data_IF_710519034359
#
_entry.id   IF_710519034359
#
_cell.length_a   1.000
_cell.length_b   1.000
_cell.length_c   1.000
_cell.angle_alpha   90.00
_cell.angle_beta   90.00
_cell.angle_gamma   90.00
#
_symmetry.space_group_name_H-M   'P 1'
#
loop_
_entity.id
_entity.type
_entity.pdbx_description
1 polymer ?
#
# COMPACT_ATOMS: atom_id res chain seq x y z
N UNK A 1 -41.27 4.30 -29.02
CA UNK A 1 -41.32 5.51 -28.89
C UNK A 1 -40.50 5.65 -27.71
N UNK A 2 -39.62 6.63 -28.18
CA UNK A 2 -38.42 7.35 -27.47
C UNK A 2 -38.89 8.69 -27.11
N UNK A 3 -39.25 9.01 -25.80
CA UNK A 3 -39.11 10.47 -25.20
C UNK A 3 -38.38 11.31 -25.87
N UNK A 4 -38.49 12.78 -26.32
CA UNK A 4 -37.66 13.39 -27.12
C UNK A 4 -36.66 14.13 -25.68
N UNK A 5 -35.80 14.22 -25.56
CA UNK A 5 -34.97 14.68 -24.81
C UNK A 5 -35.55 16.61 -24.18
N UNK A 6 -35.39 16.85 -22.95
CA UNK A 6 -36.57 17.43 -22.45
C UNK A 6 -35.05 18.52 -22.17
N UNK A 7 -34.71 19.73 -22.40
CA UNK A 7 -33.75 20.69 -21.69
C UNK A 7 -33.88 20.38 -20.50
N UNK A 8 -32.49 20.79 -19.62
CA UNK A 8 -32.66 21.01 -17.93
C UNK A 8 -32.46 22.20 -18.15
N UNK A 9 -33.26 22.43 -16.74
CA UNK A 9 -33.88 23.78 -16.32
C UNK A 9 -32.11 23.99 -15.26
N UNK A 10 -31.79 25.09 -15.67
CA UNK A 10 -30.68 25.78 -14.97
C UNK A 10 -31.11 26.18 -13.55
N UNK A 11 -31.33 25.31 -12.80
CA UNK A 11 -31.51 25.97 -11.34
C UNK A 11 -30.64 25.25 -10.26
N UNK A 12 -31.19 25.53 -8.72
CA UNK A 12 -30.37 25.54 -7.89
C UNK A 12 -29.92 24.12 -7.70
N UNK A 13 -30.91 22.85 -8.26
CA UNK A 13 -30.03 22.03 -8.44
C UNK A 13 -29.10 21.24 -9.41
N UNK A 14 -28.81 22.41 -9.86
CA UNK A 14 -27.65 22.44 -11.05
C UNK A 14 -26.36 22.93 -10.81
N UNK A 15 -26.15 23.26 -9.49
CA UNK A 15 -24.88 23.82 -8.55
C UNK A 15 -24.25 22.84 -8.34
N UNK A 16 -24.44 21.44 -7.78
CA UNK A 16 -23.68 20.62 -7.26
C UNK A 16 -22.57 20.06 -8.74
N UNK A 17 -23.56 19.62 -9.62
CA UNK A 17 -23.15 18.90 -11.14
C UNK A 17 -21.97 19.97 -11.67
N UNK A 18 -22.48 21.74 -11.58
CA UNK A 18 -21.22 22.36 -11.75
C UNK A 18 -20.10 22.82 -10.75
N UNK A 19 -20.47 22.77 -9.80
CA UNK A 19 -19.29 22.28 -8.82
C UNK A 19 -18.11 21.24 -8.82
N UNK A 20 -18.99 19.79 -9.48
CA UNK A 20 -18.40 18.79 -9.41
C UNK A 20 -17.01 19.06 -10.80
N UNK A 21 -17.69 19.80 -12.12
CA UNK A 21 -17.42 20.11 -13.07
C UNK A 21 -16.06 20.87 -13.20
N UNK A 22 -16.38 22.14 -11.97
CA UNK A 22 -15.32 22.93 -11.63
C UNK A 22 -13.68 22.08 -11.65
N UNK A 23 -14.12 21.42 -10.26
CA UNK A 23 -13.20 20.02 -9.38
C UNK A 23 -12.47 19.66 -10.72
N UNK A 24 -13.43 18.76 -11.60
CA UNK A 24 -12.83 17.59 -12.57
C UNK A 24 -11.82 18.92 -13.19
N UNK A 25 -12.10 20.12 -14.08
CA UNK A 25 -11.77 21.12 -14.50
C UNK A 25 -9.59 21.30 -13.75
N UNK A 26 -10.07 21.89 -12.48
CA UNK A 26 -9.16 21.85 -11.83
C UNK A 26 -8.29 20.74 -11.50
N UNK A 27 -8.59 19.60 -11.32
CA UNK A 27 -7.65 18.07 -10.98
C UNK A 27 -7.42 18.20 -12.95
N UNK A 28 -7.96 18.01 -13.83
CA UNK A 28 -6.93 17.92 -14.92
C UNK A 28 -6.04 19.18 -15.28
N UNK A 29 -6.55 20.05 -14.78
CA UNK A 29 -5.32 21.60 -15.31
C UNK A 29 -4.18 20.87 -14.57
N UNK A 30 -3.78 20.45 -13.18
CA UNK A 30 -2.97 20.16 -12.42
C UNK A 30 -2.16 18.89 -13.37
N UNK A 31 -3.21 18.27 -13.24
CA UNK A 31 -2.36 17.07 -14.17
C UNK A 31 -1.64 17.14 -15.57
N UNK A 32 -2.31 18.00 -16.64
CA UNK A 32 -1.63 18.63 -17.58
C UNK A 32 -0.58 19.34 -17.28
N UNK A 33 -0.56 19.73 -16.78
CA UNK A 33 0.96 21.26 -15.93
C UNK A 33 1.60 20.27 -14.96
N UNK A 34 1.04 19.11 -13.97
CA UNK A 34 2.33 18.48 -13.67
C UNK A 34 3.39 18.25 -14.19
N UNK A 35 4.72 19.11 -13.85
CA UNK A 35 6.28 18.94 -14.23
C UNK A 35 6.78 17.72 -12.98
N UNK A 36 6.41 17.26 -13.63
CA UNK A 36 7.86 15.90 -12.92
C UNK A 36 9.12 16.01 -13.14
N UNK A 37 9.83 16.24 -12.47
CA UNK A 37 11.35 16.24 -12.33
C UNK A 37 11.92 15.05 -13.00
N UNK A 38 13.23 15.20 -13.21
CA UNK A 38 14.17 13.64 -13.53
C UNK A 38 13.69 12.58 -12.73
N UNK A 39 12.92 11.26 -12.82
CA UNK A 39 12.73 10.11 -12.59
C UNK A 39 14.31 10.27 -11.67
N UNK A 40 13.85 10.61 -10.21
CA UNK A 40 15.51 9.75 -9.34
C UNK A 40 14.84 8.18 -8.64
N UNK A 41 15.73 7.88 -9.07
CA UNK A 41 15.52 6.18 -8.80
C UNK A 41 16.43 5.86 -7.57
N UNK A 42 16.58 5.32 -6.92
CA UNK A 42 17.36 4.85 -5.90
C UNK A 42 18.89 4.95 -6.35
N UNK A 43 19.65 5.95 -5.37
CA UNK A 43 21.14 5.82 -5.66
C UNK A 43 21.89 5.17 -6.26
N UNK A 44 22.94 4.97 -7.20
CA UNK A 44 23.83 3.64 -7.58
C UNK A 44 24.40 3.10 -6.34
N UNK A 45 24.45 1.82 -6.39
CA UNK A 45 24.69 1.06 -5.18
C UNK A 45 24.58 1.13 -4.41
N UNK A 46 23.34 1.53 -3.94
CA UNK A 46 22.00 1.83 -2.78
C UNK A 46 21.36 0.13 -3.46
N UNK A 47 20.91 -0.75 -2.35
CA UNK A 47 20.12 -1.92 -1.99
C UNK A 47 18.87 -1.85 -1.49
N UNK A 48 17.96 -1.55 -2.35
CA UNK A 48 16.93 -2.06 -1.59
C UNK A 48 16.52 -3.30 -0.47
N UNK A 49 17.15 -4.14 -1.21
CA UNK A 49 17.44 -5.82 -0.09
C UNK A 49 17.48 -5.56 1.10
N UNK A 50 18.90 -4.64 0.76
CA UNK A 50 19.76 -4.55 2.11
C UNK A 50 19.16 -3.21 2.84
N UNK A 51 18.29 -2.61 2.55
CA UNK A 51 17.50 -1.83 3.47
C UNK A 51 16.36 -2.00 4.34
N UNK A 52 15.85 -3.18 3.43
CA UNK A 52 14.90 -3.77 4.01
C UNK A 52 15.29 -4.63 5.16
N UNK A 53 16.05 -5.36 4.51
CA UNK A 53 17.19 -5.90 5.82
C UNK A 53 17.52 -5.26 6.89
N UNK A 54 17.89 -4.14 6.46
CA UNK A 54 18.51 -3.53 8.23
C UNK A 54 17.26 -2.71 8.98
N UNK A 55 16.13 -2.45 8.40
CA UNK A 55 14.87 -2.22 8.93
C UNK A 55 14.53 -3.19 9.69
N UNK A 56 14.50 -4.57 9.37
CA UNK A 56 14.04 -6.05 9.77
C UNK A 56 14.81 -5.55 11.44
N UNK A 57 15.97 -5.52 10.94
CA UNK A 57 16.81 -5.69 12.69
C UNK A 57 17.12 -4.12 13.13
N UNK A 58 16.07 -3.28 12.90
CA UNK A 58 16.37 -2.19 13.95
C UNK A 58 17.53 -1.34 13.22
N UNK A 59 18.49 -1.50 12.37
CA UNK A 59 19.79 -0.90 11.90
C UNK A 59 19.29 -0.22 11.32
N UNK A 60 19.40 1.55 11.54
CA UNK A 60 19.13 2.86 11.11
C UNK A 60 20.29 3.11 10.34
N UNK A 61 20.34 2.63 9.11
CA UNK A 61 21.14 3.52 8.54
C UNK A 61 20.73 4.69 7.33
N UNK A 62 21.24 5.81 6.98
CA UNK A 62 20.82 6.86 6.03
C UNK A 62 20.33 6.16 5.01
N UNK A 63 18.95 6.19 4.48
CA UNK A 63 18.77 5.86 3.94
C UNK A 63 16.44 5.43 4.01
N UNK A 64 16.56 4.84 2.74
CA UNK A 64 14.90 4.61 2.35
C UNK A 64 14.10 4.13 3.27
N UNK A 65 14.28 3.76 4.49
CA UNK A 65 13.38 3.33 6.08
C UNK A 65 13.64 3.53 6.64
N UNK A 66 12.38 4.80 7.34
CA UNK A 66 13.02 5.29 8.47
C UNK A 66 12.64 4.72 9.70
N UNK A 67 11.94 3.52 9.71
CA UNK A 67 11.54 3.11 10.45
C UNK A 67 11.84 1.40 11.26
N UNK A 68 11.92 1.06 12.20
CA UNK A 68 12.53 -0.33 12.73
C UNK A 68 11.26 -1.20 13.04
N UNK A 69 11.72 -2.75 12.13
CA UNK A 69 10.39 -3.34 12.24
C UNK A 69 10.99 -4.91 13.31
N UNK A 70 11.91 -4.70 14.45
CA UNK A 70 12.52 -5.43 15.19
C UNK A 70 11.71 -5.91 15.47
N UNK A 71 10.68 -5.19 16.59
CA UNK A 71 9.65 -6.21 17.26
C UNK A 71 8.50 -6.94 16.37
N UNK A 72 8.34 -6.51 15.14
CA UNK A 72 7.57 -7.26 14.09
C UNK A 72 8.58 -8.76 13.80
N UNK A 73 9.70 -8.79 13.39
CA UNK A 73 10.94 -9.61 12.75
C UNK A 73 10.60 -10.91 14.08
N UNK A 74 10.41 -9.97 15.52
CA UNK A 74 10.67 -11.27 16.99
C UNK A 74 9.37 -11.97 16.97
N UNK A 75 8.28 -10.98 17.05
CA UNK A 75 6.67 -11.70 16.71
C UNK A 75 6.57 -12.71 15.76
N UNK A 76 6.95 -12.31 14.75
CA UNK A 76 6.87 -13.51 13.38
C UNK A 76 7.43 -14.76 14.05
N UNK A 77 8.96 -14.46 14.48
CA UNK A 77 9.80 -15.53 14.97
C UNK A 77 9.03 -16.73 15.71
N UNK A 78 8.43 -15.94 16.84
CA UNK A 78 7.57 -16.65 17.94
C UNK A 78 6.40 -17.11 17.39
N UNK A 79 5.59 -16.46 16.52
CA UNK A 79 4.48 -17.15 15.92
C UNK A 79 4.75 -18.18 14.88
N UNK A 80 5.82 -18.48 14.41
CA UNK A 80 6.12 -19.25 13.32
C UNK A 80 6.90 -20.62 14.10
N UNK A 81 7.44 -20.40 15.01
CA UNK A 81 8.32 -21.48 16.14
C UNK A 81 6.53 -21.93 16.75
N UNK A 82 5.95 -21.67 17.59
CA UNK A 82 4.40 -22.18 18.00
C UNK A 82 3.19 -22.52 16.86
N UNK A 83 3.91 -22.39 15.41
CA UNK A 83 3.44 -22.68 14.56
C UNK A 83 3.96 -24.14 14.41
N UNK A 84 5.44 -23.94 14.12
CA UNK A 84 5.66 -25.31 13.61
C UNK A 84 5.44 -26.53 14.85
N UNK A 85 5.96 -26.11 16.11
CA UNK A 85 5.50 -26.96 17.42
C UNK A 85 3.69 -27.18 17.33
N UNK A 86 2.95 -26.70 16.85
CA UNK A 86 1.61 -27.34 16.94
C UNK A 86 1.50 -27.85 15.89
N UNK A 87 2.28 -27.74 14.48
CA UNK A 87 1.80 -29.06 13.28
C UNK A 87 2.70 -30.21 13.74
N UNK A 88 4.03 -29.95 14.84
CA UNK A 88 4.22 -31.28 14.55
C UNK A 88 3.69 -32.33 15.98
N UNK A 89 3.32 -31.29 16.95
CA UNK A 89 2.32 -32.16 17.73
C UNK A 89 1.00 -32.74 17.15
N UNK A 90 0.33 -32.15 16.12
CA UNK A 90 -0.32 -32.34 15.36
C UNK A 90 -0.40 -33.52 14.45
N UNK A 91 1.22 -33.76 13.78
CA UNK A 91 1.51 -35.25 13.38
C UNK A 91 1.46 -36.04 13.92
N UNK A 92 1.73 -36.00 15.14
CA UNK A 92 1.95 -36.90 15.86
C UNK A 92 1.13 -37.88 16.07
N UNK A 93 1.12 -39.34 15.88
CA UNK A 93 0.24 -40.18 16.52
C UNK A 93 0.29 -41.17 17.41
N UNK A 94 -0.30 -40.60 18.81
CA UNK A 94 -0.07 -41.47 19.61
C UNK A 94 -1.00 -43.41 19.06
N UNK A 95 -0.33 -44.09 18.47
CA UNK A 95 -0.54 -45.38 18.57
C UNK A 95 -0.16 -46.19 17.52
N UNK A 96 1.24 -46.47 17.19
CA UNK A 96 2.30 -46.80 16.50
C UNK A 96 2.97 -47.83 17.22
N UNK A 97 2.97 -48.65 18.69
CA UNK A 97 3.50 -50.20 19.14
C UNK A 97 2.20 -51.12 19.51
N UNK A 98 2.04 -51.87 19.33
CA UNK A 98 1.59 -53.32 20.13
C UNK A 98 3.00 -53.46 20.66
#
# INVERSE_FOLDING_TARGET
MTTRPRPIDIDSSTIPGLAAFALFVVMATVFVTAEFGAPAGFPEGQSVVAGIGNALLGITVEGFVPEGFLVALILMAVVLDAALDGALMLAKRDGGEE
#
